data_IF_585116118263
#
_entry.id   IF_585116118263
#
_cell.length_a   1.000
_cell.length_b   1.000
_cell.length_c   1.000
_cell.angle_alpha   90.00
_cell.angle_beta   90.00
_cell.angle_gamma   90.00
#
_symmetry.space_group_name_H-M   'P 1'
#
loop_
_entity.id
_entity.type
_entity.pdbx_description
1 polymer ?
#
# COMPACT_ATOMS: atom_id res chain seq x y z
N UNK A 1 10.12 52.52 -15.23
CA UNK A 1 11.27 51.74 -14.40
C UNK A 1 10.86 50.68 -13.40
N UNK A 2 10.52 49.48 -14.09
CA UNK A 2 10.22 48.21 -13.88
C UNK A 2 11.30 47.55 -12.44
N UNK A 3 11.22 47.65 -11.33
CA UNK A 3 11.70 46.80 -10.24
C UNK A 3 11.70 45.27 -10.63
N UNK A 4 13.07 44.83 -11.35
CA UNK A 4 13.52 43.35 -11.17
C UNK A 4 13.01 42.72 -9.87
N UNK A 5 12.96 42.11 -9.60
CA UNK A 5 12.93 41.58 -8.59
C UNK A 5 14.01 40.93 -8.34
N UNK A 6 14.99 40.86 -7.13
CA UNK A 6 15.98 40.39 -6.60
C UNK A 6 16.40 39.12 -7.34
N UNK A 7 17.25 38.80 -7.79
CA UNK A 7 17.99 36.80 -8.05
C UNK A 7 18.04 36.44 -6.40
N UNK A 8 16.91 36.24 -5.86
CA UNK A 8 16.80 34.83 -5.48
C UNK A 8 17.66 34.00 -5.69
N UNK A 9 18.42 33.05 -4.87
CA UNK A 9 19.42 32.07 -4.85
C UNK A 9 17.99 30.82 -5.59
N UNK A 10 17.74 31.04 -6.64
CA UNK A 10 17.01 29.49 -6.81
C UNK A 10 17.55 28.80 -7.35
N UNK A 11 17.88 27.90 -6.53
CA UNK A 11 19.08 26.15 -6.72
C UNK A 11 17.90 25.59 -6.95
N UNK A 12 18.13 24.41 -8.08
CA UNK A 12 17.02 23.32 -8.39
C UNK A 12 18.05 22.16 -8.12
N UNK A 13 18.16 21.67 -6.92
CA UNK A 13 18.71 20.36 -6.79
C UNK A 13 17.82 18.98 -7.26
N UNK A 14 18.27 18.36 -7.66
CA UNK A 14 18.52 17.29 -8.74
C UNK A 14 18.89 15.84 -6.99
N UNK A 15 17.52 15.17 -7.06
CA UNK A 15 17.94 14.21 -5.78
C UNK A 15 17.65 13.25 -6.51
N UNK A 16 18.42 11.92 -6.20
CA UNK A 16 17.80 10.38 -6.61
C UNK A 16 17.93 9.79 -5.43
N UNK A 17 16.66 9.16 -5.22
CA UNK A 17 16.20 7.78 -4.65
C UNK A 17 16.21 6.70 -5.46
N UNK A 18 15.83 5.73 -4.79
CA UNK A 18 15.50 4.56 -5.20
C UNK A 18 14.55 4.18 -6.15
N UNK A 19 14.87 4.18 -8.11
CA UNK A 19 14.01 3.97 -9.03
C UNK A 19 13.09 5.69 -9.00
N UNK A 20 13.76 6.60 -8.76
CA UNK A 20 13.25 8.14 -9.18
C UNK A 20 14.05 8.70 -9.03
N UNK A 21 14.29 9.31 -9.70
CA UNK A 21 14.54 11.11 -9.73
C UNK A 21 14.02 12.43 -9.51
N UNK A 22 13.72 12.98 -8.39
CA UNK A 22 13.37 14.83 -8.36
C UNK A 22 13.86 15.74 -8.66
N UNK A 23 13.58 16.87 -9.19
CA UNK A 23 14.18 17.96 -8.88
C UNK A 23 13.20 19.01 -8.37
N UNK A 24 13.48 20.15 -7.86
CA UNK A 24 13.00 20.40 -6.95
C UNK A 24 13.73 22.11 -6.72
N UNK A 25 13.17 23.24 -6.97
CA UNK A 25 12.94 24.61 -6.60
C UNK A 25 11.92 25.30 -6.35
N UNK A 26 12.71 26.32 -5.02
CA UNK A 26 11.61 26.93 -4.48
C UNK A 26 10.95 28.01 -4.88
N UNK A 27 9.83 28.25 -4.91
CA UNK A 27 8.71 28.86 -5.65
C UNK A 27 8.18 29.72 -4.41
N UNK A 28 7.83 30.92 -4.27
CA UNK A 28 6.94 31.77 -3.52
C UNK A 28 5.37 32.49 -3.41
N UNK A 29 5.18 30.63 -4.47
CA UNK A 29 3.48 30.76 -4.53
C UNK A 29 3.33 29.74 -3.64
N UNK A 30 1.87 30.49 -2.77
CA UNK A 30 1.56 29.44 -2.14
C UNK A 30 0.22 28.48 -2.68
N UNK A 31 0.37 27.16 -2.45
CA UNK A 31 -0.63 26.10 -2.96
C UNK A 31 -0.04 24.85 -3.67
N UNK A 32 -1.29 24.45 -4.29
CA UNK A 32 -0.97 23.95 -5.42
C UNK A 32 -1.41 23.09 -7.21
N UNK A 33 -0.35 23.16 -7.86
CA UNK A 33 -1.08 22.88 -9.56
C UNK A 33 -0.44 21.55 -9.55
N UNK A 34 -0.59 20.93 -11.10
CA UNK A 34 -0.17 20.05 -11.14
C UNK A 34 0.04 19.64 -12.91
N UNK A 35 1.43 19.49 -13.98
CA UNK A 35 1.22 20.09 -15.03
C UNK A 35 1.37 18.13 -15.36
N UNK A 36 0.97 18.12 -15.53
CA UNK A 36 1.25 16.20 -16.94
C UNK A 36 0.85 16.05 -17.82
N UNK A 37 0.93 15.21 -18.81
CA UNK A 37 1.07 14.98 -20.17
C UNK A 37 -0.25 14.42 -20.02
N UNK A 38 -1.05 14.91 -21.21
CA UNK A 38 -2.39 15.13 -21.36
C UNK A 38 -2.79 13.51 -21.37
N UNK A 39 -3.98 13.45 -20.90
CA UNK A 39 -4.38 11.87 -21.14
C UNK A 39 -5.92 11.79 -21.32
N UNK A 40 -6.36 12.31 -22.79
CA UNK A 40 -7.80 12.48 -23.76
C UNK A 40 -8.44 11.32 -23.68
N UNK A 41 -7.67 9.99 -23.64
CA UNK A 41 -8.58 8.87 -23.42
C UNK A 41 -7.69 7.91 -22.48
N UNK A 42 -8.69 7.18 -20.96
CA UNK A 42 -7.79 6.13 -20.36
C UNK A 42 -8.84 5.61 -19.38
N UNK A 43 -8.50 4.34 -18.71
CA UNK A 43 -9.02 4.41 -17.57
C UNK A 43 -9.31 5.43 -16.35
N UNK A 44 -8.56 6.08 -16.16
CA UNK A 44 -8.24 6.62 -14.84
C UNK A 44 -9.43 7.80 -15.53
N UNK A 45 -9.11 9.00 -16.54
CA UNK A 45 -9.65 9.74 -17.25
C UNK A 45 -11.62 9.44 -16.72
N UNK A 46 -11.73 8.27 -17.51
CA UNK A 46 -13.21 7.52 -17.57
C UNK A 46 -13.52 7.81 -16.19
N UNK A 47 -12.99 7.15 -15.27
CA UNK A 47 -13.00 6.81 -13.98
C UNK A 47 -13.34 8.18 -12.83
N UNK A 48 -12.19 9.05 -13.07
CA UNK A 48 -12.58 10.29 -12.32
C UNK A 48 -13.87 11.03 -13.18
N UNK A 49 -14.33 10.92 -13.86
CA UNK A 49 -15.99 11.41 -14.51
C UNK A 49 -16.59 10.52 -14.04
N UNK A 50 -16.74 9.45 -13.94
CA UNK A 50 -17.39 8.52 -13.17
C UNK A 50 -17.50 8.80 -11.77
N UNK A 51 -16.73 9.31 -10.95
CA UNK A 51 -16.40 9.98 -9.85
C UNK A 51 -17.25 11.44 -9.60
N UNK A 52 -17.13 11.92 -10.57
CA UNK A 52 -17.56 13.19 -10.99
C UNK A 52 -16.50 14.59 -9.82
N UNK A 53 -15.08 13.81 -10.34
CA UNK A 53 -14.02 14.37 -9.81
C UNK A 53 -13.68 15.89 -10.82
N UNK A 54 -13.17 17.04 -10.27
CA UNK A 54 -12.43 17.39 -11.10
C UNK A 54 -11.50 17.41 -11.85
N UNK A 55 -12.21 17.71 -13.11
CA UNK A 55 -11.40 17.56 -14.45
C UNK A 55 -10.21 18.63 -14.84
N UNK A 56 -8.87 17.80 -15.18
CA UNK A 56 -7.86 18.69 -15.63
C UNK A 56 -8.48 19.53 -16.75
N UNK A 57 -7.77 20.97 -16.65
CA UNK A 57 -8.23 21.59 -17.96
C UNK A 57 -6.80 21.57 -18.72
N UNK A 58 -6.60 21.72 -20.12
CA UNK A 58 -6.19 21.78 -21.11
C UNK A 58 -5.08 23.15 -20.74
N UNK A 59 -4.02 23.11 -20.78
CA UNK A 59 -2.73 23.92 -20.77
C UNK A 59 -1.85 24.32 -21.92
N UNK A 60 -1.84 22.67 -23.13
CA UNK A 60 -1.15 23.01 -24.21
C UNK A 60 -1.89 21.94 -24.96
N UNK A 61 -1.47 21.68 -26.14
CA UNK A 61 -2.05 20.17 -26.83
C UNK A 61 -1.57 19.00 -26.28
N UNK A 62 -0.44 19.07 -25.37
CA UNK A 62 0.14 17.95 -24.89
C UNK A 62 0.10 17.79 -23.38
N UNK A 63 -0.58 19.15 -22.85
CA UNK A 63 -0.17 19.03 -21.34
C UNK A 63 -1.86 19.64 -20.41
N UNK A 64 -1.99 19.18 -19.60
CA UNK A 64 -3.01 19.14 -18.76
C UNK A 64 -2.60 19.76 -17.27
N UNK A 65 -3.41 20.65 -16.82
CA UNK A 65 -3.43 21.51 -15.71
C UNK A 65 -4.17 20.61 -14.34
N UNK A 66 -4.10 19.95 -13.96
CA UNK A 66 -4.91 20.03 -12.44
C UNK A 66 -4.75 20.60 -11.01
N UNK A 67 -5.97 21.13 -10.30
CA UNK A 67 -5.74 22.05 -9.17
C UNK A 67 -5.89 23.90 -10.32
N UNK A 68 -6.46 24.18 -11.06
CA UNK A 68 -6.41 25.37 -11.72
C UNK A 68 -7.64 25.72 -11.97
N UNK A 69 -8.33 26.65 -11.89
CA UNK A 69 -9.37 27.25 -12.66
C UNK A 69 -9.65 27.80 -13.76
N UNK A 70 -10.22 27.97 -14.56
CA UNK A 70 -10.33 28.62 -15.66
C UNK A 70 -9.72 29.49 -16.35
N UNK A 71 -9.84 30.88 -15.33
CA UNK A 71 -9.01 32.48 -14.99
C UNK A 71 -7.97 32.42 -15.04
N UNK A 72 -7.50 31.29 -13.59
CA UNK A 72 -5.92 31.34 -13.37
C UNK A 72 -5.52 30.51 -14.89
N UNK A 73 -5.92 29.48 -15.18
CA UNK A 73 -5.14 29.21 -16.61
C UNK A 73 -4.92 29.84 -17.06
N UNK A 74 -5.85 30.46 -18.07
CA UNK A 74 -5.62 31.43 -19.59
C UNK A 74 -4.87 32.59 -19.29
N UNK A 75 -4.51 32.94 -17.78
CA UNK A 75 -3.19 33.56 -17.06
C UNK A 75 -2.02 33.01 -17.86
N UNK A 76 -1.81 31.82 -16.83
CA UNK A 76 -0.73 30.92 -17.37
C UNK A 76 -0.48 30.50 -18.89
N UNK A 77 -1.84 30.23 -19.63
CA UNK A 77 -1.31 30.09 -21.02
C UNK A 77 -0.88 31.22 -21.72
N UNK A 78 -0.74 32.56 -21.34
CA UNK A 78 -0.15 33.85 -21.63
C UNK A 78 0.67 34.11 -21.71
N UNK A 79 1.57 33.06 -20.69
CA UNK A 79 3.30 33.14 -20.59
C UNK A 79 3.42 32.06 -21.46
N UNK A 80 4.45 32.55 -22.34
CA UNK A 80 5.25 31.82 -23.54
C UNK A 80 6.75 31.34 -22.59
N UNK A 81 6.82 31.94 -21.49
CA UNK A 81 8.10 31.68 -20.79
C UNK A 81 7.69 30.21 -19.95
N UNK A 82 6.63 30.19 -19.37
CA UNK A 82 6.44 29.23 -18.41
C UNK A 82 5.70 27.94 -19.01
N UNK A 83 5.09 28.11 -20.40
CA UNK A 83 4.78 26.90 -21.35
C UNK A 83 6.06 26.04 -21.81
N UNK A 84 6.85 27.09 -22.16
CA UNK A 84 8.03 26.52 -22.69
C UNK A 84 8.58 25.99 -21.63
N UNK A 85 8.68 26.46 -20.58
CA UNK A 85 9.79 25.80 -19.56
C UNK A 85 9.34 24.22 -18.67
N UNK A 86 7.47 24.43 -18.73
CA UNK A 86 6.82 23.12 -18.10
C UNK A 86 7.01 22.17 -19.47
N UNK A 87 7.16 21.76 -20.96
CA UNK A 87 7.06 21.41 -22.04
C UNK A 87 8.50 20.97 -22.13
N UNK A 88 9.50 21.68 -21.55
CA UNK A 88 11.09 21.15 -21.65
C UNK A 88 11.05 19.72 -20.72
N UNK A 89 10.35 20.59 -19.51
CA UNK A 89 10.77 19.35 -18.14
C UNK A 89 9.85 18.23 -18.61
N UNK A 90 8.91 18.27 -19.21
CA UNK A 90 8.03 17.27 -20.00
C UNK A 90 8.19 16.27 -21.13
N UNK A 91 9.16 16.75 -22.11
CA UNK A 91 9.88 15.99 -22.66
C UNK A 91 11.61 15.75 -22.45
N UNK A 92 12.30 16.32 -21.07
CA UNK A 92 13.10 15.58 -20.70
C UNK A 92 12.63 14.23 -20.07
N UNK A 93 11.33 13.93 -20.04
CA UNK A 93 11.16 12.63 -19.37
C UNK A 93 10.25 12.61 -17.86
N UNK A 94 10.19 14.19 -17.64
CA UNK A 94 9.74 14.34 -16.24
C UNK A 94 8.11 13.61 -16.63
N UNK A 95 7.47 13.22 -15.27
CA UNK A 95 5.89 12.33 -15.36
C UNK A 95 5.20 13.54 -14.94
N UNK A 96 5.59 14.27 -14.45
CA UNK A 96 4.64 15.52 -13.58
C UNK A 96 5.65 16.50 -13.17
N UNK A 97 4.94 17.48 -13.74
CA UNK A 97 5.40 19.18 -12.80
C UNK A 97 4.46 19.74 -11.72
N UNK A 98 4.92 19.69 -10.60
CA UNK A 98 3.67 19.80 -9.43
C UNK A 98 4.37 21.12 -8.36
N UNK A 99 3.44 22.60 -8.58
CA UNK A 99 3.50 22.89 -7.28
C UNK A 99 3.28 22.31 -5.89
N UNK A 100 3.73 22.12 -4.97
CA UNK A 100 3.36 22.26 -3.46
C UNK A 100 4.38 22.82 -2.26
N UNK A 101 3.81 23.15 -1.05
CA UNK A 101 4.18 23.96 -0.17
C UNK A 101 5.25 24.90 -0.64
N UNK A 102 5.07 25.52 -1.16
CA UNK A 102 6.41 27.01 -1.88
C UNK A 102 7.11 26.28 -2.03
N UNK A 103 7.19 24.87 -3.40
CA UNK A 103 8.42 24.61 -4.20
C UNK A 103 7.46 23.95 -5.57
N UNK A 104 8.82 23.63 -6.67
CA UNK A 104 8.60 23.26 -7.92
C UNK A 104 8.85 22.11 -7.77
N UNK A 105 8.38 21.05 -7.70
CA UNK A 105 9.11 19.59 -8.05
C UNK A 105 8.48 19.10 -9.37
N UNK A 106 9.57 18.48 -10.11
CA UNK A 106 9.37 17.26 -11.22
C UNK A 106 9.84 16.01 -11.01
N UNK A 107 9.20 14.90 -11.19
CA UNK A 107 9.83 13.43 -10.90
C UNK A 107 10.01 12.92 -12.47
N UNK A 108 11.28 12.21 -12.24
CA UNK A 108 11.61 11.44 -13.13
C UNK A 108 11.19 9.94 -12.88
N UNK A 109 11.01 9.05 -13.97
CA UNK A 109 10.78 7.50 -12.79
C UNK A 109 12.11 6.82 -13.45
N UNK A 110 12.93 7.23 -14.38
CA UNK A 110 14.22 6.50 -14.60
C UNK A 110 15.68 6.69 -13.69
N UNK A 111 16.40 5.77 -13.05
CA UNK A 111 17.34 5.89 -12.03
C UNK A 111 18.19 6.60 -13.47
N UNK A 112 18.51 7.90 -12.55
CA UNK A 112 19.83 8.82 -13.23
C UNK A 112 19.46 10.06 -13.04
N UNK A 113 20.97 10.69 -13.55
CA UNK A 113 20.22 12.27 -13.77
C UNK A 113 19.32 12.70 -15.40
N UNK A 114 18.38 13.30 -16.15
CA UNK A 114 18.17 13.22 -17.43
C UNK A 114 19.18 13.96 -17.74
N UNK A 115 19.18 13.28 -19.21
CA UNK A 115 19.79 13.73 -19.89
C UNK A 115 20.41 14.93 -20.01
N UNK A 116 19.58 15.76 -20.08
CA UNK A 116 20.16 17.45 -19.83
C UNK A 116 19.75 18.08 -18.89
N UNK A 117 20.93 17.63 -17.48
CA UNK A 117 20.44 18.10 -15.99
C UNK A 117 20.58 19.31 -15.88
N UNK A 118 21.38 20.49 -16.22
CA UNK A 118 21.32 21.82 -16.59
C UNK A 118 19.87 22.31 -17.64
N UNK A 119 19.42 22.45 -18.48
CA UNK A 119 18.57 22.30 -19.30
C UNK A 119 17.56 22.26 -18.12
N UNK A 120 16.83 20.95 -17.40
CA UNK A 120 15.95 20.63 -16.18
C UNK A 120 15.73 21.47 -15.04
N UNK A 121 17.15 21.95 -14.47
CA UNK A 121 17.55 22.75 -13.19
C UNK A 121 16.68 24.17 -14.08
N UNK A 122 17.21 24.76 -15.09
CA UNK A 122 16.81 26.13 -15.99
C UNK A 122 15.70 25.93 -16.27
N UNK A 123 15.03 25.23 -16.60
CA UNK A 123 13.30 25.00 -16.81
C UNK A 123 12.58 24.74 -15.38
N UNK A 124 13.23 24.62 -14.70
CA UNK A 124 12.85 24.30 -12.88
C UNK A 124 12.45 25.72 -12.42
N UNK A 125 13.81 26.55 -12.79
CA UNK A 125 14.11 28.18 -12.31
C UNK A 125 12.57 28.71 -12.94
N UNK A 126 12.92 28.87 -14.62
CA UNK A 126 11.81 29.55 -14.96
C UNK A 126 10.53 29.29 -14.64
N UNK A 127 10.17 28.21 -14.44
CA UNK A 127 8.64 27.75 -13.90
C UNK A 127 8.31 28.54 -12.81
N UNK A 128 9.12 28.13 -11.67
CA UNK A 128 8.74 28.80 -10.33
C UNK A 128 8.87 30.61 -10.74
N UNK A 129 9.68 31.46 -11.14
CA UNK A 129 9.88 32.23 -11.34
C UNK A 129 8.66 33.09 -12.35
N UNK A 130 8.29 32.52 -13.37
CA UNK A 130 7.31 32.62 -13.91
C UNK A 130 5.64 32.45 -12.99
N UNK A 131 5.70 31.61 -12.43
CA UNK A 131 4.38 31.48 -11.72
C UNK A 131 4.32 32.41 -10.36
N UNK A 132 5.38 32.77 -9.45
CA UNK A 132 5.79 34.38 -9.11
C UNK A 132 5.06 34.82 -9.14
N UNK A 133 5.37 35.61 -10.76
CA UNK A 133 5.16 36.86 -11.09
C UNK A 133 3.83 36.60 -11.97
N UNK A 134 2.87 35.79 -12.37
CA UNK A 134 1.60 35.70 -12.69
C UNK A 134 1.08 34.95 -11.83
N UNK A 135 0.89 34.44 -10.62
CA UNK A 135 -0.25 34.05 -9.51
C UNK A 135 -0.28 34.80 -8.92
N UNK A 136 0.15 36.14 -8.29
CA UNK A 136 -0.42 36.91 -6.96
C UNK A 136 0.24 36.61 -5.95
N UNK A 137 1.07 35.23 -5.82
CA UNK A 137 1.44 34.91 -4.87
C UNK A 137 0.56 33.22 -4.14
N UNK A 138 -0.44 33.17 -5.18
CA UNK A 138 -1.57 32.25 -4.14
C UNK A 138 -2.22 30.97 -5.31
N UNK A 139 -2.04 30.42 -5.28
CA UNK A 139 -2.78 29.35 -6.14
C UNK A 139 -3.14 27.53 -5.68
N UNK A 140 -4.55 27.59 -5.43
CA UNK A 140 -5.07 26.70 -4.57
C UNK A 140 -4.48 25.78 -3.38
N UNK A 141 -4.35 26.91 -3.03
CA UNK A 141 -3.71 27.31 -1.49
C UNK A 141 -3.99 25.60 -0.53
N UNK A 142 -5.34 24.99 -0.47
CA UNK A 142 -6.24 24.23 0.03
C UNK A 142 -6.02 22.39 0.41
N UNK A 143 -4.68 22.43 -0.90
CA UNK A 143 -4.35 21.26 -0.69
C UNK A 143 -3.32 20.93 -2.19
N UNK A 144 -2.64 20.25 -1.82
CA UNK A 144 -1.37 19.85 -1.66
C UNK A 144 -1.34 18.32 -2.50
N UNK A 145 -1.08 17.41 -3.62
CA UNK A 145 -0.84 16.09 -4.18
C UNK A 145 -0.86 15.01 -3.27
N UNK A 146 0.42 15.03 -2.36
CA UNK A 146 0.86 14.75 -1.08
C UNK A 146 0.23 14.54 -0.14
N UNK A 147 -0.81 15.62 0.69
CA UNK A 147 -1.63 15.68 1.67
C UNK A 147 -2.99 15.08 1.04
N UNK A 148 -3.65 14.77 -0.46
CA UNK A 148 -4.80 14.35 -0.99
C UNK A 148 -4.51 12.59 -0.74
N UNK A 149 -3.11 12.53 -1.19
CA UNK A 149 -3.35 11.10 -1.20
C UNK A 149 -2.63 10.38 0.25
N UNK A 150 -2.28 10.97 1.22
CA UNK A 150 -1.40 10.69 2.48
C UNK A 150 -2.82 9.49 3.79
N UNK A 151 -3.82 9.95 3.09
CA UNK A 151 -4.98 9.07 4.11
C UNK A 151 -5.17 7.75 3.19
N UNK A 152 -4.87 7.63 1.89
CA UNK A 152 -4.60 5.95 1.19
C UNK A 152 -3.37 5.27 1.75
N UNK A 153 -1.98 6.28 1.91
CA UNK A 153 -1.26 5.87 2.41
C UNK A 153 -0.87 5.05 3.95
N UNK A 154 -1.50 5.77 4.67
CA UNK A 154 -2.02 5.47 5.94
C UNK A 154 -2.95 4.48 6.40
N UNK A 155 -4.35 4.09 5.36
CA UNK A 155 -4.90 3.06 5.28
C UNK A 155 -4.35 1.76 4.40
N UNK A 156 -3.44 1.73 3.37
CA UNK A 156 -2.49 0.87 3.18
C UNK A 156 -1.51 0.22 3.95
N UNK A 157 -0.62 1.47 5.26
CA UNK A 157 -0.16 0.30 6.34
C UNK A 157 -1.11 -0.24 7.17
N UNK A 158 -2.40 0.41 7.31
CA UNK A 158 -2.91 -0.23 8.36
C UNK A 158 -3.28 -0.83 8.12
N UNK A 159 -3.91 -1.74 6.67
CA UNK A 159 -4.16 -2.99 6.48
C UNK A 159 -3.20 -4.14 6.21
N UNK A 160 -1.80 -3.67 6.23
CA UNK A 160 -0.87 -4.25 6.10
C UNK A 160 -0.34 -4.90 7.75
N UNK A 161 -0.37 -3.48 8.52
CA UNK A 161 -0.43 -3.85 10.41
C UNK A 161 -1.58 -4.64 10.76
N UNK A 162 -2.78 -4.33 9.78
CA UNK A 162 -3.99 -5.28 10.49
C UNK A 162 -3.38 -7.05 10.09
N UNK A 163 -2.83 -7.30 8.99
CA UNK A 163 -2.49 -8.54 8.36
C UNK A 163 -1.26 -9.14 9.29
N UNK A 164 -0.70 -8.36 9.55
CA UNK A 164 0.50 -8.56 10.50
C UNK A 164 0.46 -8.93 11.71
N UNK A 165 -1.06 -8.00 12.37
CA UNK A 165 -1.44 -8.28 13.70
C UNK A 165 -2.55 -9.35 13.77
N UNK A 166 -3.34 -10.04 12.99
CA UNK A 166 -4.37 -11.15 13.07
C UNK A 166 -3.44 -11.91 13.31
N UNK A 167 -2.14 -12.48 12.73
CA UNK A 167 -1.42 -13.44 12.82
C UNK A 167 -0.80 -13.24 14.36
N UNK A 168 -0.19 -12.17 14.72
CA UNK A 168 0.10 -12.25 15.87
C UNK A 168 -1.08 -12.50 17.00
N UNK A 169 -2.20 -11.78 16.98
CA UNK A 169 -3.16 -12.12 18.49
C UNK A 169 -3.84 -12.83 18.30
N UNK A 170 -4.33 -14.04 16.75
CA UNK A 170 -4.49 -14.93 16.84
C UNK A 170 -3.55 -16.98 17.60
N UNK A 171 -2.23 -16.32 18.16
CA UNK A 171 -1.49 -16.59 19.46
C UNK A 171 -2.16 -18.22 19.36
N UNK A 172 -1.66 -18.96 18.10
CA UNK A 172 -2.04 -20.31 17.73
C UNK A 172 -1.73 -20.26 16.15
N UNK A 173 -0.77 -20.97 15.71
CA UNK A 173 -0.47 -21.27 13.95
C UNK A 173 -1.92 -21.51 13.47
N UNK A 174 -2.72 -20.73 12.73
CA UNK A 174 -3.80 -21.13 12.48
C UNK A 174 -3.30 -21.75 11.11
N UNK A 175 -4.07 -23.10 11.05
CA UNK A 175 -4.08 -24.12 10.36
C UNK A 175 -4.94 -23.47 8.76
N UNK A 176 -5.58 -21.93 9.02
CA UNK A 176 -6.40 -21.49 7.54
C UNK A 176 -5.28 -21.32 6.44
N UNK A 177 -5.63 -22.35 5.55
CA UNK A 177 -5.41 -22.53 4.18
C UNK A 177 -5.55 -21.09 3.46
N UNK A 178 -5.26 -20.02 3.14
CA UNK A 178 -6.07 -19.12 2.84
C UNK A 178 -6.71 -19.10 1.58
N UNK A 179 -6.75 -20.31 0.93
CA UNK A 179 -7.60 -21.18 0.09
C UNK A 179 -8.86 -20.75 0.27
N UNK A 180 -9.06 -21.48 1.98
CA UNK A 180 -10.43 -21.79 2.14
C UNK A 180 -11.09 -20.73 2.44
N UNK A 181 -10.62 -19.26 3.04
CA UNK A 181 -10.89 -18.31 3.06
C UNK A 181 -11.55 -17.31 2.00
N UNK A 182 -11.23 -18.04 0.42
CA UNK A 182 -11.13 -17.35 -0.61
C UNK A 182 -12.17 -16.42 -0.75
N UNK A 183 -13.24 -16.91 -0.69
CA UNK A 183 -14.95 -16.66 -0.87
C UNK A 183 -15.24 -15.66 -0.36
N UNK A 184 -14.45 -15.68 1.24
CA UNK A 184 -15.04 -14.90 2.23
C UNK A 184 -14.26 -13.76 1.99
N UNK A 185 -13.13 -13.67 1.77
CA UNK A 185 -12.10 -13.04 1.36
C UNK A 185 -12.75 -11.76 0.20
N UNK A 186 -13.27 -12.70 -0.63
CA UNK A 186 -13.50 -12.02 -2.02
C UNK A 186 -14.91 -11.25 -1.50
N UNK A 187 -15.54 -11.58 -0.66
CA UNK A 187 -16.98 -10.97 -0.48
C UNK A 187 -16.45 -9.77 0.37
N UNK A 188 -15.70 -10.07 1.15
CA UNK A 188 -15.47 -8.82 2.17
C UNK A 188 -14.52 -8.03 1.51
N UNK A 189 -13.80 -8.30 0.44
CA UNK A 189 -13.12 -7.23 -0.42
C UNK A 189 -13.68 -6.37 -1.44
N UNK A 190 -15.05 -7.26 -1.88
CA UNK A 190 -15.79 -6.47 -2.72
C UNK A 190 -16.35 -5.42 -1.96
N UNK A 191 -16.87 -5.72 -0.42
CA UNK A 191 -17.62 -4.88 0.66
C UNK A 191 -16.77 -3.93 0.73
N UNK A 192 -15.42 -4.07 1.00
CA UNK A 192 -14.84 -2.89 1.40
C UNK A 192 -14.35 -2.10 0.15
N UNK A 193 -13.95 -2.55 -0.76
CA UNK A 193 -13.77 -1.55 -1.79
C UNK A 193 -15.25 -0.46 -2.23
N UNK A 194 -16.31 -1.03 -2.21
CA UNK A 194 -17.43 -0.02 -2.17
C UNK A 194 -17.36 0.69 -1.08
N UNK A 195 -17.53 0.72 0.01
CA UNK A 195 -17.38 1.25 1.33
C UNK A 195 -15.96 2.44 0.91
N UNK A 196 -14.61 2.28 0.25
CA UNK A 196 -13.29 2.50 0.47
C UNK A 196 -13.64 3.52 -1.48
N UNK A 197 -14.32 2.74 -2.17
CA UNK A 197 -14.89 3.81 -3.51
C UNK A 197 -16.27 4.93 -2.79
N UNK A 198 -17.09 5.08 -1.96
CA UNK A 198 -17.97 5.96 -1.39
C UNK A 198 -17.40 6.59 -0.92
N UNK A 199 -16.60 6.15 0.20
CA UNK A 199 -15.55 7.47 1.10
C UNK A 199 -14.76 7.73 0.26
N UNK A 200 -13.92 7.42 -0.29
CA UNK A 200 -12.93 7.86 -1.01
C UNK A 200 -13.53 8.97 -1.95
N UNK A 201 -14.05 8.40 -2.53
CA UNK A 201 -15.15 9.65 -3.55
C UNK A 201 -15.56 11.07 -2.90
N UNK A 202 -16.29 10.79 -2.05
CA UNK A 202 -16.80 11.89 -1.40
C UNK A 202 -15.38 12.83 -0.63
N UNK A 203 -14.48 12.07 -0.03
CA UNK A 203 -13.30 13.13 0.35
C UNK A 203 -12.76 13.51 -1.40
N UNK A 204 -12.44 13.06 -1.65
CA UNK A 204 -11.67 13.23 -3.17
C UNK A 204 -12.25 14.60 -4.00
N UNK A 205 -13.67 14.56 -4.06
CA UNK A 205 -14.83 15.63 -4.09
C UNK A 205 -14.12 17.23 -4.06
N UNK A 206 -13.97 16.75 -3.09
CA UNK A 206 -13.65 18.18 -1.75
C UNK A 206 -12.20 18.69 -2.09
N UNK A 207 -11.42 18.23 -2.83
CA UNK A 207 -9.91 18.36 -3.28
C UNK A 207 -9.69 19.06 -5.04
N UNK A 208 -9.60 19.63 -5.16
CA UNK A 208 -9.15 20.26 -6.77
C UNK A 208 -8.27 19.48 -7.65
N UNK A 209 -7.52 18.42 -6.82
CA UNK A 209 -6.23 17.47 -7.67
C UNK A 209 -6.64 16.26 -7.33
N UNK A 210 -7.82 16.23 -7.30
CA UNK A 210 -8.27 14.21 -6.72
C UNK A 210 -8.01 13.78 -7.79
N UNK A 211 -8.64 14.19 -9.23
CA UNK A 211 -8.10 12.90 -11.07
C UNK A 211 -6.38 13.16 -10.75
N UNK A 212 -5.58 14.00 -10.44
CA UNK A 212 -4.47 13.57 -10.08
C UNK A 212 -3.66 12.55 -9.28
N UNK A 213 -4.66 12.25 -7.91
CA UNK A 213 -4.26 11.50 -6.67
C UNK A 213 -4.72 10.25 -7.06
N UNK A 214 -5.51 10.24 -8.05
CA UNK A 214 -6.54 9.56 -8.07
C UNK A 214 -5.64 7.76 -8.58
N UNK A 215 -4.69 7.46 -9.21
CA UNK A 215 -4.46 6.57 -9.69
C UNK A 215 -3.54 6.12 -8.54
N UNK A 216 -2.70 7.11 -7.72
CA UNK A 216 -1.86 6.17 -6.25
C UNK A 216 -3.30 6.07 -5.14
N UNK A 217 -4.31 6.78 -4.82
CA UNK A 217 -5.37 6.18 -4.61
C UNK A 217 -5.91 4.87 -4.84
N UNK A 218 -5.98 4.48 -5.98
CA UNK A 218 -6.55 3.41 -6.51
C UNK A 218 -5.45 2.34 -6.35
N UNK A 219 -4.02 2.55 -6.47
CA UNK A 219 -3.27 1.42 -6.35
C UNK A 219 -3.21 1.01 -5.06
N UNK A 220 -3.39 1.92 -3.89
CA UNK A 220 -3.22 2.11 -2.17
C UNK A 220 -4.39 1.33 -2.19
N UNK A 221 -5.34 1.77 -2.47
CA UNK A 221 -6.79 1.00 -2.07
C UNK A 221 -6.59 -0.35 -2.72
N UNK A 222 -6.22 -0.66 -3.87
CA UNK A 222 -6.24 -2.48 -4.35
C UNK A 222 -5.29 -3.42 -3.60
N UNK A 223 -4.53 -2.60 -3.20
CA UNK A 223 -3.20 -3.33 -2.60
C UNK A 223 -4.00 -3.29 -0.34
N UNK A 224 -4.32 -2.44 -0.11
CA UNK A 224 -4.95 -2.32 1.33
C UNK A 224 -6.18 -3.55 1.42
N UNK A 225 -7.24 -3.55 0.68
CA UNK A 225 -7.90 -4.28 0.78
C UNK A 225 -8.06 -5.38 0.52
N UNK A 226 -7.31 -6.29 -0.12
CA UNK A 226 -7.72 -7.78 0.06
C UNK A 226 -6.23 -8.26 1.48
N UNK A 227 -5.86 -7.36 2.04
CA UNK A 227 -4.83 -7.54 3.42
C UNK A 227 -6.04 -7.13 4.63
N UNK A 228 -6.80 -6.26 4.62
CA UNK A 228 -7.87 -5.85 5.81
C UNK A 228 -8.73 -7.03 5.53
N UNK A 229 -9.18 -7.44 4.18
CA UNK A 229 -10.18 -8.45 3.92
C UNK A 229 -9.40 -9.88 4.53
N UNK A 230 -8.68 -10.26 4.46
CA UNK A 230 -7.62 -11.44 4.75
C UNK A 230 -7.82 -11.28 6.63
N UNK A 231 -7.15 -10.34 7.10
CA UNK A 231 -7.15 -10.33 8.07
C UNK A 231 -8.43 -10.23 9.17
N UNK A 232 -9.38 -9.90 8.77
CA UNK A 232 -10.79 -9.56 8.89
C UNK A 232 -11.76 -10.96 9.11
N UNK A 233 -11.56 -11.49 7.75
CA UNK A 233 -12.20 -13.17 7.61
C UNK A 233 -11.37 -14.04 8.36
N UNK A 234 -9.87 -13.71 8.74
CA UNK A 234 -9.36 -14.27 9.64
C UNK A 234 -9.84 -14.56 11.23
N UNK A 235 -9.94 -12.98 11.63
CA UNK A 235 -9.89 -12.90 13.19
C UNK A 235 -11.56 -13.21 13.25
N UNK A 236 -12.26 -13.11 12.30
CA UNK A 236 -14.16 -13.59 12.56
C UNK A 236 -14.33 -14.66 12.97
N UNK A 237 -13.41 -15.57 11.84
CA UNK A 237 -13.42 -16.88 11.88
C UNK A 237 -12.83 -17.66 13.34
N UNK A 238 -11.92 -16.95 13.83
CA UNK A 238 -11.59 -17.69 14.94
C UNK A 238 -12.27 -17.10 16.23
N UNK A 239 -12.47 -15.91 16.12
CA UNK A 239 -13.63 -15.44 16.97
C UNK A 239 -14.88 -15.98 17.22
N UNK A 240 -15.53 -16.09 16.28
CA UNK A 240 -16.59 -17.05 15.81
C UNK A 240 -17.05 -18.30 15.85
N UNK A 241 -15.56 -19.02 15.40
CA UNK A 241 -15.70 -20.31 15.86
C UNK A 241 -15.29 -20.54 17.52
N UNK A 242 -14.42 -19.97 18.08
CA UNK A 242 -14.27 -20.09 19.41
C UNK A 242 -15.62 -20.10 20.02
N UNK A 243 -16.60 -19.19 20.01
CA UNK A 243 -17.64 -18.44 20.36
C UNK A 243 -18.61 -19.61 19.79
N UNK A 244 -18.75 -20.36 19.08
CA UNK A 244 -20.04 -21.11 18.21
C UNK A 244 -19.87 -22.66 17.91
N UNK A 245 -18.53 -22.94 18.07
CA UNK A 245 -18.33 -24.15 17.33
C UNK A 245 -17.88 -25.30 18.65
N UNK A 246 -17.77 -26.19 18.47
CA UNK A 246 -17.19 -27.14 19.79
C UNK A 246 -15.44 -27.49 19.15
N UNK A 247 -14.90 -27.43 19.90
CA UNK A 247 -13.51 -27.77 19.42
C UNK A 247 -13.40 -29.55 19.75
N UNK A 248 -12.49 -30.14 18.41
CA UNK A 248 -12.08 -31.38 18.60
C UNK A 248 -10.94 -31.65 19.12
N UNK A 249 -11.28 -32.87 19.93
CA UNK A 249 -9.67 -33.00 20.66
C UNK A 249 -9.07 -34.56 19.65
N UNK A 250 -8.08 -33.76 19.53
CA UNK A 250 -7.07 -35.00 18.44
C UNK A 250 -5.56 -35.61 19.09
N UNK A 251 -5.52 -36.58 19.49
CA UNK A 251 -3.76 -37.00 19.79
C UNK A 251 -2.68 -37.21 17.82
N UNK A 252 -2.08 -36.45 17.97
CA UNK A 252 -1.07 -37.07 17.04
C UNK A 252 0.11 -37.32 17.63
N UNK A 253 1.00 -37.85 16.82
CA UNK A 253 2.67 -38.12 16.66
C UNK A 253 3.14 -37.84 15.19
N UNK A 254 4.06 -36.69 15.82
CA UNK A 254 4.47 -35.70 14.78
C UNK A 254 5.63 -35.16 15.16
N UNK A 255 6.77 -34.82 14.31
CA UNK A 255 7.84 -34.14 14.93
C UNK A 255 7.85 -32.59 14.24
N UNK A 256 8.37 -31.45 15.21
CA UNK A 256 8.61 -30.33 15.03
C UNK A 256 9.72 -30.05 13.93
N UNK A 257 9.32 -29.88 12.48
CA UNK A 257 10.20 -29.39 11.45
C UNK A 257 10.15 -27.69 11.55
N UNK A 258 11.47 -27.11 11.28
CA UNK A 258 11.73 -25.40 10.99
C UNK A 258 12.09 -25.50 9.50
N UNK A 259 11.59 -24.58 8.42
CA UNK A 259 11.92 -24.50 7.34
C UNK A 259 13.07 -23.64 7.44
N UNK A 260 13.86 -23.75 6.88
CA UNK A 260 15.45 -23.39 6.89
C UNK A 260 15.88 -21.72 6.76
N UNK A 261 14.85 -20.96 6.60
CA UNK A 261 14.52 -19.59 6.12
C UNK A 261 14.21 -18.69 7.45
N UNK A 262 14.88 -17.96 8.03
CA UNK A 262 14.49 -16.68 9.16
C UNK A 262 13.30 -16.38 8.78
N UNK A 263 12.82 -16.37 10.02
CA UNK A 263 11.49 -15.54 10.10
C UNK A 263 9.95 -16.80 8.98
N UNK A 264 10.20 -18.08 8.49
CA UNK A 264 9.23 -18.99 8.84
C UNK A 264 8.87 -19.15 10.10
N UNK A 265 7.44 -19.64 9.89
CA UNK A 265 6.56 -20.20 11.09
C UNK A 265 7.23 -21.69 11.32
N UNK A 266 7.08 -22.11 12.40
CA UNK A 266 7.38 -23.96 12.83
C UNK A 266 6.03 -24.91 12.60
N UNK A 267 6.25 -25.92 12.43
CA UNK A 267 5.21 -27.09 11.87
C UNK A 267 5.60 -28.24 12.42
N UNK A 268 4.28 -28.49 13.21
CA UNK A 268 4.61 -30.12 13.13
C UNK A 268 4.28 -30.99 12.12
N UNK A 269 4.79 -31.93 11.64
CA UNK A 269 5.01 -32.68 10.00
C UNK A 269 4.44 -34.17 10.98
N UNK A 270 3.56 -34.40 10.80
CA UNK A 270 2.86 -36.15 10.92
C UNK A 270 3.85 -36.86 10.09
N UNK A 271 3.99 -38.15 10.88
CA UNK A 271 4.72 -39.47 9.68
C UNK A 271 3.79 -40.06 8.63
N UNK A 272 4.06 -40.02 7.50
CA UNK A 272 3.62 -41.00 6.46
C UNK A 272 3.30 -42.19 7.22
N UNK A 273 1.85 -43.15 6.70
CA UNK A 273 0.97 -42.60 6.16
C UNK A 273 -0.13 -41.66 7.32
N UNK A 274 -0.22 -41.99 8.74
CA UNK A 274 -1.03 -41.12 8.94
C UNK A 274 -1.08 -39.26 8.75
N UNK A 275 -1.84 -39.08 7.55
CA UNK A 275 -2.63 -37.83 7.55
C UNK A 275 -3.85 -37.62 8.83
N UNK A 276 -3.18 -36.58 9.20
CA UNK A 276 -4.88 -36.19 10.21
C UNK A 276 -6.13 -35.60 9.71
N UNK A 277 -7.25 -36.47 9.77
CA UNK A 277 -8.45 -35.77 9.05
C UNK A 277 -9.04 -34.68 10.10
N UNK A 278 -9.01 -33.76 9.32
CA UNK A 278 -9.29 -32.58 9.94
C UNK A 278 -10.52 -31.98 9.26
N UNK A 279 -11.76 -32.57 9.51
CA UNK A 279 -13.18 -32.48 9.34
C UNK A 279 -13.12 -32.42 7.62
N UNK A 280 -12.64 -33.75 6.85
CA UNK A 280 -13.00 -34.41 5.73
C UNK A 280 -11.52 -33.83 4.99
N UNK A 281 -10.72 -33.65 5.82
CA UNK A 281 -9.77 -33.25 4.69
C UNK A 281 -7.84 -33.73 5.44
N UNK A 282 -7.64 -34.62 4.78
CA UNK A 282 -6.06 -35.15 4.78
C UNK A 282 -4.88 -34.31 5.11
N UNK A 283 -4.48 -33.67 6.30
CA UNK A 283 -3.46 -32.67 6.56
C UNK A 283 -1.85 -32.93 7.00
N UNK A 284 -1.39 -32.82 6.40
CA UNK A 284 0.00 -33.47 6.49
C UNK A 284 0.91 -33.09 7.61
N UNK A 285 1.01 -31.63 8.01
CA UNK A 285 1.26 -30.67 8.55
C UNK A 285 0.62 -29.49 9.29
N UNK A 286 0.42 -29.45 10.00
CA UNK A 286 -0.20 -28.02 11.03
C UNK A 286 1.00 -27.19 11.66
N UNK A 287 0.90 -25.80 11.28
CA UNK A 287 1.96 -24.77 11.78
C UNK A 287 1.68 -24.69 12.96
N UNK A 288 2.81 -24.22 13.84
CA UNK A 288 2.40 -24.67 15.46
C UNK A 288 3.41 -23.18 15.53
N UNK A 289 3.77 -22.42 16.94
CA UNK A 289 4.23 -21.44 17.94
C UNK A 289 5.93 -22.22 17.58
N UNK A 290 6.40 -21.01 17.20
CA UNK A 290 7.94 -20.95 17.46
C UNK A 290 8.78 -20.83 18.83
N UNK A 291 8.03 -19.89 19.56
CA UNK A 291 8.40 -20.02 20.93
C UNK A 291 8.57 -20.97 22.12
N UNK A 292 9.79 -21.53 22.00
CA UNK A 292 9.91 -22.14 23.02
C UNK A 292 11.08 -23.37 22.34
N UNK A 293 10.93 -23.33 21.05
CA UNK A 293 11.57 -24.17 19.89
C UNK A 293 13.07 -23.40 19.41
N UNK A 294 13.09 -22.46 19.93
CA UNK A 294 14.46 -21.64 19.21
C UNK A 294 15.88 -22.07 20.42
N UNK A 295 15.79 -22.99 20.78
CA UNK A 295 16.67 -23.38 21.54
C UNK A 295 17.14 -25.14 20.46
N UNK A 296 16.57 -25.96 20.01
CA UNK A 296 16.64 -26.93 19.42
C UNK A 296 17.55 -27.01 18.05
N UNK A 297 18.51 -26.26 18.12
CA UNK A 297 19.51 -26.28 17.22
C UNK A 297 20.10 -27.91 16.57
N UNK A 298 19.33 -28.44 16.27
CA UNK A 298 19.54 -29.93 15.54
C UNK A 298 18.25 -31.01 15.63
N UNK A 299 18.18 -31.00 14.47
CA UNK A 299 16.91 -31.32 14.36
C UNK A 299 16.37 -32.63 15.07
N UNK A 300 15.66 -32.25 16.22
CA UNK A 300 14.95 -33.39 16.77
C UNK A 300 14.01 -33.52 15.60
N UNK A 301 14.46 -35.16 15.25
CA UNK A 301 13.53 -36.20 14.40
C UNK A 301 12.83 -36.81 15.56
N UNK A 302 13.13 -36.85 16.80
CA UNK A 302 11.98 -37.67 17.59
C UNK A 302 10.75 -37.35 17.42
N UNK A 303 10.02 -38.43 17.24
CA UNK A 303 8.57 -38.30 17.19
C UNK A 303 8.08 -38.23 18.84
N UNK A 304 6.98 -37.27 19.02
CA UNK A 304 6.45 -36.79 20.32
C UNK A 304 4.98 -37.38 19.89
N UNK A 305 4.49 -37.30 21.25
CA UNK A 305 2.66 -37.12 21.13
C UNK A 305 2.36 -36.16 21.52
N UNK A 306 1.54 -35.83 20.79
CA UNK A 306 1.09 -34.23 21.09
C UNK A 306 -0.76 -34.28 20.98
N UNK A 307 -1.23 -33.56 21.73
CA UNK A 307 -2.57 -33.19 21.61
C UNK A 307 -3.17 -31.68 20.86
N UNK A 308 -3.72 -32.10 20.01
CA UNK A 308 -4.24 -30.80 19.13
C UNK A 308 -5.92 -30.52 19.43
N UNK A 309 -5.84 -29.18 20.10
CA UNK A 309 -7.22 -28.85 19.78
C UNK A 309 -7.72 -28.25 18.55
N UNK A 310 -8.67 -28.63 17.90
CA UNK A 310 -8.96 -28.17 16.06
C UNK A 310 -10.42 -27.65 16.75
N UNK A 311 -10.65 -26.43 15.72
CA UNK A 311 -12.20 -26.10 15.57
C UNK A 311 -12.24 -25.95 14.43
N UNK A 312 -13.54 -26.07 13.80
CA UNK A 312 -14.07 -26.10 12.26
C UNK A 312 -14.23 -24.74 11.67
N UNK A 313 -13.94 -23.89 12.48
CA UNK A 313 -14.15 -22.15 11.95
C UNK A 313 -15.60 -22.06 11.60
N UNK A 314 -15.88 -20.67 11.37
CA UNK A 314 -17.45 -20.61 11.65
C UNK A 314 -17.34 -20.14 9.93
N UNK A 315 -16.09 -19.96 9.35
CA UNK A 315 -16.25 -19.87 7.51
C UNK A 315 -16.09 -20.86 7.06
N UNK A 316 -15.80 -21.92 7.72
CA UNK A 316 -15.47 -23.42 7.28
C UNK A 316 -13.84 -23.29 6.82
N UNK A 317 -13.22 -22.68 7.74
CA UNK A 317 -11.89 -22.87 7.62
C UNK A 317 -11.53 -23.33 8.74
N UNK A 318 -11.02 -24.45 8.90
CA UNK A 318 -10.63 -25.37 10.64
C UNK A 318 -9.07 -25.14 10.70
N UNK A 319 -9.17 -24.32 12.58
CA UNK A 319 -7.80 -24.05 12.72
C UNK A 319 -7.28 -24.62 14.15
N UNK A 320 -6.25 -24.85 14.29
CA UNK A 320 -5.61 -25.12 15.33
C UNK A 320 -6.04 -23.86 16.69
N UNK A 321 -6.27 -23.96 17.22
CA UNK A 321 -6.94 -23.44 18.58
C UNK A 321 -5.96 -23.70 19.93
N UNK A 322 -5.31 -25.06 20.14
CA UNK A 322 -3.99 -24.99 20.86
C UNK A 322 -3.41 -26.33 20.67
N UNK A 323 -2.16 -26.47 21.12
CA UNK A 323 -0.94 -27.55 20.71
C UNK A 323 -0.78 -27.93 22.03
N UNK A 324 -0.22 -28.81 22.61
CA UNK A 324 0.31 -29.32 23.57
C UNK A 324 0.95 -30.83 24.14
N UNK A 325 2.49 -30.46 24.08
CA UNK A 325 2.80 -31.90 23.75
C UNK A 325 2.70 -32.36 25.41
N UNK A 326 2.24 -34.39 25.09
CA UNK A 326 2.25 -34.58 26.11
C UNK A 326 3.38 -35.45 26.44
N UNK A 327 3.56 -36.03 27.99
CA UNK A 327 4.90 -36.66 28.09
C UNK A 327 5.10 -37.94 27.75
N UNK A 328 6.01 -38.29 27.25
CA UNK A 328 6.20 -40.07 26.70
C UNK A 328 5.92 -40.73 27.75
N UNK A 329 5.19 -41.61 28.31
CA UNK A 329 5.08 -42.81 28.45
C UNK A 329 5.99 -43.45 28.72
N UNK A 330 7.24 -43.11 28.57
CA UNK A 330 8.50 -43.95 28.59
C UNK A 330 9.39 -43.56 29.99
N UNK A 331 8.92 -42.58 30.58
CA UNK A 331 9.89 -42.19 31.57
C UNK A 331 8.68 -42.19 33.55
N UNK A 332 8.48 -43.65 32.86
CA UNK A 332 7.74 -43.96 34.22
C UNK A 332 8.08 -45.79 34.74
N UNK A 333 9.31 -46.34 34.23
CA UNK A 333 9.56 -47.29 34.67
C UNK A 333 10.92 -47.16 35.75
N UNK A 334 10.76 -46.42 36.70
CA UNK A 334 12.14 -46.82 37.46
C UNK A 334 11.85 -48.11 38.58
N UNK A 335 13.11 -49.40 38.29
CA UNK A 335 12.98 -50.75 38.65
C UNK A 335 13.93 -50.41 39.88
N UNK A 336 12.51 -49.89 41.01
CA UNK A 336 13.04 -50.48 42.15
C UNK A 336 12.25 -51.71 42.85
#
# INVERSE_FOLDING_TARGET
MSRIPNDGNYSAPLKTYKGRTTGTAACNVKGALSFARARHSGFFYSLARLLRLKMPEQFTYDVDVYGTNGATLETLKRDSALRNAVETLLTSGATNVSLGGSKIRAEFPRRGSPENADQVKTALVRVAQSLEMQSGGVVNAEASIAKVSLPFMLFAAAGFAALMGSGFLNRGASLINMFDLLPAVLVTALGLLAIAGLAGSSFLRKHALAAAALPVALTLTCFAVPLLAMAACSMINISLGRARLPDSIERVTGYVAQLHTKGHPCVLEFMRPSALDLYGRAVRQVPISCLGYHGLSGGVTALHLYELRTNPGFLGAPFVDREEQLPDESEGADPN
#
